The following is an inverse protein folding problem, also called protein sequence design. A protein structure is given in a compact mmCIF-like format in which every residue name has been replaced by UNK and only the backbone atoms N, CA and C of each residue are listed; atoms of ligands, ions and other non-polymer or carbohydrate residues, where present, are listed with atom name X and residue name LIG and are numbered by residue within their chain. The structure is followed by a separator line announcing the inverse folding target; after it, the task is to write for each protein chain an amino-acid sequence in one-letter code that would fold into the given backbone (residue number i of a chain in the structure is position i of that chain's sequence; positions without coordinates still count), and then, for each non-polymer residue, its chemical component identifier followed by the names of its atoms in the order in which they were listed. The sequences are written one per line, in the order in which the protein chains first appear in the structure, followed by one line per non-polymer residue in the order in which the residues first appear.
data_IF_824475539060
#
_entry.id   IF_824475539060
#
_cell.length_a   1.000
_cell.length_b   1.000
_cell.length_c   1.000
_cell.angle_alpha   90.00
_cell.angle_beta   90.00
_cell.angle_gamma   90.00
#
_symmetry.space_group_name_H-M   'P 1'
#
loop_
_entity.id
_entity.type
_entity.pdbx_description
1 polymer ?
#
# COMPACT_ATOMS: atom_id res chain seq x y z
N UNK A 1 -9.49 -4.69 6.69
CA UNK A 1 -8.77 -3.41 7.35
C UNK A 1 -9.67 -2.10 6.56
N UNK A 2 -10.39 -1.15 7.02
CA UNK A 2 -10.82 0.28 6.09
C UNK A 2 -9.32 0.60 5.86
N UNK A 3 -9.68 1.48 4.73
CA UNK A 3 -8.68 2.66 4.21
C UNK A 3 -8.99 3.74 4.62
N UNK A 4 -8.24 4.95 4.97
CA UNK A 4 -8.83 5.93 5.78
C UNK A 4 -9.33 6.69 4.50
N UNK A 5 -9.93 7.83 5.14
CA UNK A 5 -10.53 8.70 4.28
C UNK A 5 -9.68 10.03 4.57
N UNK A 6 -8.99 10.75 3.75
CA UNK A 6 -8.16 11.81 3.76
C UNK A 6 -8.53 12.93 2.88
N UNK A 7 -7.30 13.70 2.44
CA UNK A 7 -7.91 14.75 1.99
C UNK A 7 -7.96 14.92 0.10
N UNK A 8 -8.48 15.64 -0.58
CA UNK A 8 -8.75 15.13 -1.79
C UNK A 8 -7.42 15.48 -2.32
N UNK A 9 -7.14 14.29 -3.21
CA UNK A 9 -6.24 14.38 -4.37
C UNK A 9 -5.17 12.99 -3.48
N UNK A 10 -5.31 12.99 -2.13
CA UNK A 10 -4.05 11.89 -1.53
C UNK A 10 -4.41 10.75 -1.29
N UNK A 11 -3.56 9.58 -1.18
CA UNK A 11 -3.97 8.37 -1.65
C UNK A 11 -3.03 7.23 -0.73
N UNK A 12 -3.71 6.53 0.17
CA UNK A 12 -3.47 5.44 0.99
C UNK A 12 -2.90 4.19 0.21
N UNK A 13 -1.60 3.96 0.72
CA UNK A 13 -1.03 2.27 0.37
C UNK A 13 -1.12 1.41 1.68
N UNK A 14 -1.50 0.07 1.53
CA UNK A 14 -1.52 -0.63 2.26
C UNK A 14 -0.29 -1.89 2.13
N UNK A 15 0.39 -2.38 2.57
CA UNK A 15 1.24 -2.86 2.72
C UNK A 15 0.75 -4.40 3.24
N UNK A 16 1.34 -5.55 2.21
CA UNK A 16 1.45 -7.04 2.71
C UNK A 16 2.47 -7.93 2.40
N UNK A 17 2.55 -9.32 2.72
CA UNK A 17 3.21 -10.04 2.91
C UNK A 17 2.24 -10.80 1.12
N UNK A 18 3.62 -11.21 0.17
CA UNK A 18 2.83 -11.24 -1.12
C UNK A 18 2.23 -12.94 -0.80
N UNK A 19 3.13 -13.57 -0.24
CA UNK A 19 2.79 -15.07 -0.23
C UNK A 19 1.72 -15.28 0.56
N UNK A 20 1.59 -14.72 1.87
CA UNK A 20 0.32 -14.94 2.87
C UNK A 20 -0.56 -13.64 3.40
N UNK A 21 -0.51 -12.92 2.55
CA UNK A 21 -1.54 -11.76 2.58
C UNK A 21 -1.34 -11.27 3.63
N UNK A 22 -0.37 -11.27 4.83
CA UNK A 22 -0.13 -10.61 5.90
C UNK A 22 0.06 -9.47 6.10
N UNK A 23 -0.88 -8.30 6.15
CA UNK A 23 -0.35 -6.97 6.09
C UNK A 23 0.48 -6.43 7.47
N UNK A 24 1.57 -5.79 6.61
CA UNK A 24 2.29 -5.12 7.51
C UNK A 24 2.20 -3.25 7.71
N UNK A 25 3.06 -2.91 8.89
CA UNK A 25 3.01 -2.06 9.26
C UNK A 25 3.72 -0.96 8.14
N UNK A 26 3.93 0.32 8.24
CA UNK A 26 4.41 1.60 7.08
C UNK A 26 5.83 1.05 7.58
N UNK A 27 6.87 0.69 8.03
CA UNK A 27 7.82 -0.15 8.28
C UNK A 27 8.26 -1.19 7.39
N UNK A 28 7.28 -2.17 7.17
CA UNK A 28 7.19 -3.36 6.74
C UNK A 28 7.80 -4.80 7.60
N UNK A 29 6.88 -4.21 8.89
CA UNK A 29 6.70 -5.25 9.74
C UNK A 29 5.50 -5.60 9.83
N UNK A 30 5.03 -7.20 10.13
CA UNK A 30 4.05 -7.51 10.60
C UNK A 30 3.25 -6.63 11.36
N UNK A 31 2.19 -6.51 10.99
CA UNK A 31 0.81 -6.00 12.10
C UNK A 31 -0.10 -6.89 13.04
N UNK A 32 0.78 -6.33 14.19
CA UNK A 32 0.57 -7.33 15.49
C UNK A 32 -0.97 -6.48 16.03
N UNK A 33 -1.73 -6.20 15.65
CA UNK A 33 -2.12 -4.68 16.03
C UNK A 33 -2.03 -3.58 16.08
N UNK A 34 -0.83 -3.31 16.08
CA UNK A 34 -0.38 -1.78 16.59
C UNK A 34 0.47 -1.55 15.48
N UNK A 35 0.71 0.28 15.36
CA UNK A 35 1.64 0.73 14.14
C UNK A 35 0.76 1.22 12.83
N UNK A 36 1.56 2.08 12.15
CA UNK A 36 0.10 2.46 11.23
C UNK A 36 0.57 1.72 10.05
N UNK A 37 -0.24 1.78 9.15
CA UNK A 37 -0.11 0.09 7.85
C UNK A 37 -0.26 0.94 6.46
N UNK A 38 -1.13 2.42 6.44
CA UNK A 38 -1.17 2.80 5.17
C UNK A 38 0.04 3.84 5.07
N UNK A 39 0.39 4.10 4.23
CA UNK A 39 1.26 5.38 3.63
C UNK A 39 0.65 6.20 3.05
N UNK A 40 0.82 7.58 3.43
CA UNK A 40 0.13 8.50 2.56
C UNK A 40 0.85 8.98 1.65
N UNK A 41 0.61 9.76 0.21
CA UNK A 41 1.31 10.11 -0.63
C UNK A 41 0.29 11.62 -1.14
N UNK A 42 0.39 12.39 -1.50
CA UNK A 42 0.01 13.61 -1.64
C UNK A 42 -0.44 13.27 -3.42
N UNK A 43 -0.40 12.32 -3.87
CA UNK A 43 -0.75 12.12 -5.30
C UNK A 43 -0.69 10.44 -5.72
N UNK A 44 -1.20 9.84 -6.60
CA UNK A 44 -1.36 8.83 -7.07
C UNK A 44 0.13 8.36 -7.45
N UNK A 45 0.50 9.12 -8.62
CA UNK A 45 1.98 8.84 -8.90
C UNK A 45 2.91 8.59 -8.15
N UNK A 46 3.18 9.44 -7.17
CA UNK A 46 3.99 9.27 -6.07
C UNK A 46 3.68 8.07 -5.37
N UNK A 47 2.10 7.97 -4.69
CA UNK A 47 2.56 6.03 -4.65
C UNK A 47 2.96 5.05 -4.97
N UNK A 48 2.45 5.41 -6.57
CA UNK A 48 3.03 4.22 -7.62
C UNK A 48 4.52 4.27 -7.84
N UNK A 49 5.46 5.91 -7.55
CA UNK A 49 6.64 5.71 -7.34
C UNK A 49 7.13 4.79 -6.22
N UNK A 50 6.63 5.05 -4.98
CA UNK A 50 6.49 4.17 -3.92
C UNK A 50 6.60 3.05 -4.09
N UNK A 51 5.61 2.24 -4.92
CA UNK A 51 6.01 0.65 -4.83
C UNK A 51 6.73 0.18 -5.66
N UNK A 52 7.11 0.99 -7.25
CA UNK A 52 8.00 0.35 -8.17
C UNK A 52 9.18 0.48 -7.57
N UNK A 53 9.49 1.09 -6.93
CA UNK A 53 11.34 1.69 -6.18
C UNK A 53 10.79 -0.08 -4.63
N UNK A 54 9.97 0.00 -3.89
CA UNK A 54 9.28 -1.28 -3.22
C UNK A 54 9.70 -2.46 -3.85
N UNK A 55 9.24 -2.86 -4.92
CA UNK A 55 9.18 -3.73 -5.79
C UNK A 55 10.87 -4.52 -6.49
N UNK A 56 11.22 -3.45 -6.25
CA UNK A 56 12.62 -3.28 -6.99
C UNK A 56 13.52 -4.05 -5.37
N UNK A 57 13.12 -3.39 -4.43
CA UNK A 57 14.22 -3.73 -3.35
C UNK A 57 13.79 -5.12 -3.22
N UNK A 58 12.16 -5.78 -2.80
CA UNK A 58 12.01 -6.78 -2.81
C UNK A 58 10.77 -7.20 -3.20
N UNK A 59 10.73 -8.78 -3.69
CA UNK A 59 9.42 -9.33 -4.63
C UNK A 59 8.58 -10.20 -3.70
N UNK A 60 8.90 -10.24 -2.28
CA UNK A 60 7.91 -10.31 -1.49
C UNK A 60 6.76 -9.58 -0.99
N UNK A 61 6.38 -8.44 -1.67
CA UNK A 61 5.48 -7.67 -0.82
C UNK A 61 4.54 -7.35 -2.45
N UNK A 62 3.21 -7.41 -1.64
CA UNK A 62 1.85 -6.75 -2.47
C UNK A 62 1.31 -5.20 -1.86
N UNK A 63 1.13 -4.63 -2.44
CA UNK A 63 0.62 -2.99 -2.16
C UNK A 63 -0.94 -3.10 -2.91
N UNK A 64 -1.84 -2.57 -1.98
CA UNK A 64 -2.73 -2.20 -2.63
C UNK A 64 -3.45 -0.44 -2.29
N UNK A 65 -3.44 -0.01 -3.28
CA UNK A 65 -3.73 1.48 -3.41
C UNK A 65 -5.40 1.85 -3.54
N UNK A 66 -5.78 2.95 -2.36
CA UNK A 66 -6.94 3.59 -2.40
C UNK A 66 -6.61 4.98 -2.32
N UNK A 67 -8.30 5.35 -2.91
CA UNK A 67 -8.63 6.79 -3.16
C UNK A 67 -8.35 7.30 -1.88
N UNK A 68 -8.47 9.24 -1.82
CA UNK A 68 -9.30 9.58 -0.60
C UNK A 68 -10.25 9.45 -0.23
N UNK A 69 -11.43 8.87 -0.84
CA UNK A 69 -12.57 8.13 0.04
C UNK A 69 -12.53 6.30 0.30
N UNK A 70 -11.03 6.46 0.60
CA UNK A 70 -10.90 5.16 0.79
C UNK A 70 -11.47 3.71 -0.72
N UNK A 71 -11.84 4.06 -2.24
CA UNK A 71 -12.07 3.03 -2.62
C UNK A 71 -10.86 2.29 -3.32
N UNK A 72 -10.70 1.40 -2.94
CA UNK A 72 -9.77 0.68 -4.24
C UNK A 72 -9.69 1.20 -5.17
N UNK A 73 -8.02 1.03 -5.96
CA UNK A 73 -7.97 1.41 -6.97
C UNK A 73 -7.16 0.26 -7.85
N UNK A 74 -6.73 -0.25 -6.89
CA UNK A 74 -5.49 -1.49 -7.68
C UNK A 74 -4.80 -1.73 -6.75
N UNK A 75 -3.97 -3.47 -7.19
CA UNK A 75 -3.28 -3.86 -6.59
C UNK A 75 -2.16 -4.35 -7.37
N UNK A 76 -1.16 -3.81 -6.76
CA UNK A 76 0.22 -4.15 -7.28
C UNK A 76 1.34 -5.16 -6.64
N UNK A 77 2.24 -5.99 -7.57
CA UNK A 77 3.20 -6.98 -6.72
C UNK A 77 4.09 -7.15 -7.98
N UNK A 78 5.29 -8.32 -7.96
CA UNK A 78 6.20 -8.45 -8.48
C UNK A 78 5.77 -8.96 -9.85
N UNK A 79 4.25 -9.33 -10.09
CA UNK A 79 3.67 -9.82 -11.69
C UNK A 79 3.17 -8.15 -11.80
N UNK A 80 3.04 -7.09 -11.57
CA UNK A 80 2.52 -6.43 -12.12
C UNK A 80 1.20 -5.86 -11.67
N UNK A 81 0.09 -5.20 -11.92
CA UNK A 81 -0.86 -4.61 -11.69
C UNK A 81 -2.46 -5.05 -12.04
N UNK A 82 -3.14 -5.34 -11.01
CA UNK A 82 -4.31 -6.67 -10.83
C UNK A 82 -5.25 -5.35 -11.01
#
# INVERSE_FOLDING_TARGET
MKAPILENNQHSVLSAEYNTGIVLTTDFKRHMGNGEVFHIFSTYDLAIEFIDKKLIESDNYEFNVYDSKGKYLLTRDINGKR
#
